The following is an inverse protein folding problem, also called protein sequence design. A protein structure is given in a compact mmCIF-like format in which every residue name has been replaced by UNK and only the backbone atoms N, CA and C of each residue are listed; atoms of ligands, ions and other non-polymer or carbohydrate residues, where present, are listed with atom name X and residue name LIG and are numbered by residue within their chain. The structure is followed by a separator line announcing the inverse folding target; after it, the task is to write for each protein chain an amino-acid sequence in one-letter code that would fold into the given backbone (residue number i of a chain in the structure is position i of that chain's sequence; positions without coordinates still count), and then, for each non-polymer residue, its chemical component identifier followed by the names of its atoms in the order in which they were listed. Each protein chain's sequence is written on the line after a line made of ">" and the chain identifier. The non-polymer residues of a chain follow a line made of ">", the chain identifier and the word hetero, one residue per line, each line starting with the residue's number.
data_IF_050700326289
#
_entry.id   IF_050700326289
#
_cell.length_a   1.000
_cell.length_b   1.000
_cell.length_c   1.000
_cell.angle_alpha   90.00
_cell.angle_beta   90.00
_cell.angle_gamma   90.00
#
_symmetry.space_group_name_H-M   'P 1'
#
loop_
_entity.id
_entity.type
_entity.pdbx_description
1 polymer ?
#
# COMPACT_ATOMS: atom_id res chain seq x y z
N UNK A 1 1.46 -1.13 34.57
CA UNK A 1 1.82 -2.16 32.98
C UNK A 1 3.10 -1.00 32.21
N UNK A 2 3.85 -1.41 31.86
CA UNK A 2 5.09 -0.30 31.67
C UNK A 2 4.45 0.05 30.66
N UNK A 3 5.43 1.11 30.18
CA UNK A 3 4.83 1.95 28.65
C UNK A 3 5.15 0.87 27.53
N UNK A 4 5.88 -0.03 27.80
CA UNK A 4 6.42 -0.56 26.71
C UNK A 4 5.50 -1.49 26.00
N UNK A 5 4.87 -2.48 27.26
CA UNK A 5 3.55 -3.50 27.65
C UNK A 5 2.63 -2.83 27.02
N UNK A 6 1.96 -1.53 27.68
CA UNK A 6 1.03 -0.65 26.90
C UNK A 6 1.05 -0.38 25.42
N UNK A 7 2.16 -0.04 24.96
CA UNK A 7 2.38 0.18 23.47
C UNK A 7 2.36 -0.80 22.47
N UNK A 8 2.97 -1.95 23.39
CA UNK A 8 2.90 -3.51 22.85
C UNK A 8 1.27 -3.87 22.32
N UNK A 9 0.45 -3.85 23.78
CA UNK A 9 -0.62 -3.99 23.42
C UNK A 9 -1.43 -3.28 23.15
N UNK A 10 -1.50 -2.07 22.81
CA UNK A 10 -2.21 -0.86 21.74
C UNK A 10 -2.05 -1.61 20.17
N UNK A 11 -0.47 -1.83 19.84
CA UNK A 11 0.03 -2.64 18.62
C UNK A 11 -0.88 -3.65 18.46
N UNK A 12 -1.03 -4.63 19.04
CA UNK A 12 -1.73 -5.50 18.56
C UNK A 12 -2.92 -5.62 18.84
N UNK A 13 -3.94 -5.10 19.80
CA UNK A 13 -5.21 -4.68 19.88
C UNK A 13 -5.57 -4.07 18.01
N UNK A 14 -4.92 -3.53 18.35
CA UNK A 14 -5.22 -2.57 16.55
C UNK A 14 -5.18 -3.49 15.41
N UNK A 15 -4.12 -4.08 16.05
CA UNK A 15 -3.84 -4.88 14.62
C UNK A 15 -4.44 -6.19 14.11
N UNK A 16 -5.13 -6.58 15.28
CA UNK A 16 -6.60 -7.15 15.33
C UNK A 16 -7.84 -6.75 14.87
N UNK A 17 -8.00 -5.19 14.71
CA UNK A 17 -8.70 -4.50 14.58
C UNK A 17 -8.52 -4.11 13.05
N UNK A 18 -7.83 -3.79 12.94
CA UNK A 18 -7.53 -4.18 11.02
C UNK A 18 -7.35 -4.95 10.60
N UNK A 19 -7.23 -6.04 10.91
CA UNK A 19 -7.78 -7.41 10.22
C UNK A 19 -9.17 -7.51 10.18
N UNK A 20 -9.56 -7.71 11.38
CA UNK A 20 -11.10 -7.76 11.32
C UNK A 20 -12.07 -6.44 9.90
N UNK A 21 -11.34 -4.69 9.95
CA UNK A 21 -11.52 -4.25 9.28
C UNK A 21 -11.59 -4.52 7.72
N UNK A 22 -10.65 -4.99 7.07
CA UNK A 22 -10.05 -5.72 6.10
C UNK A 22 -11.23 -6.68 5.82
N UNK A 23 -11.26 -7.76 6.53
CA UNK A 23 -12.59 -8.94 6.48
C UNK A 23 -13.23 -8.12 6.11
N UNK A 24 -13.81 -7.09 6.83
CA UNK A 24 -15.60 -6.35 6.88
C UNK A 24 -15.73 -5.89 5.33
N UNK A 25 -14.39 -5.02 5.15
CA UNK A 25 -14.26 -4.09 3.29
C UNK A 25 -14.50 -5.46 2.24
N UNK A 26 -13.70 -6.24 2.54
CA UNK A 26 -13.88 -7.78 1.94
C UNK A 26 -15.30 -7.93 1.39
N UNK A 27 -15.89 -8.28 2.44
CA UNK A 27 -17.37 -8.99 2.17
C UNK A 27 -18.12 -8.03 1.92
N UNK A 28 -18.33 -6.65 2.34
CA UNK A 28 -19.02 -5.80 1.70
C UNK A 28 -18.62 -4.91 0.23
N UNK A 29 -17.33 -5.38 0.02
CA UNK A 29 -17.37 -5.12 -1.76
C UNK A 29 -17.46 -6.27 -2.09
N UNK A 30 -17.93 -7.12 -1.85
CA UNK A 30 -18.21 -8.68 -2.50
C UNK A 30 -19.61 -8.75 -2.90
N UNK A 31 -20.22 -8.23 -2.01
CA UNK A 31 -21.49 -7.75 -1.90
C UNK A 31 -22.23 -6.67 -2.79
N UNK A 32 -21.17 -6.11 -3.28
CA UNK A 32 -21.73 -4.65 -4.65
C UNK A 32 -22.37 -5.57 -5.89
N UNK A 33 -22.95 -5.11 -6.30
CA UNK A 33 -23.04 -5.78 -7.93
C UNK A 33 -22.79 -5.22 -8.65
N UNK A 34 -22.44 -5.64 -10.10
CA UNK A 34 -21.15 -5.43 -10.75
C UNK A 34 -22.48 -4.57 -11.52
N UNK A 35 -22.08 -3.33 -12.59
CA UNK A 35 -22.95 -2.57 -13.25
C UNK A 35 -22.62 -3.69 -14.88
N UNK A 36 -23.68 -3.79 -15.17
CA UNK A 36 -24.24 -4.50 -16.37
C UNK A 36 -23.16 -3.82 -17.53
N UNK A 37 -22.27 -4.52 -18.07
CA UNK A 37 -21.62 -4.28 -19.61
C UNK A 37 -22.45 -4.82 -20.48
N UNK A 38 -22.91 -4.23 -21.65
CA UNK A 38 -23.81 -4.35 -22.42
C UNK A 38 -22.79 -4.52 -23.91
N UNK A 39 -21.60 -4.25 -23.61
CA UNK A 39 -20.90 -4.16 -24.90
C UNK A 39 -20.54 -5.78 -25.07
N UNK A 40 -20.50 -6.07 -26.18
CA UNK A 40 -20.12 -7.28 -26.67
C UNK A 40 -18.88 -7.73 -26.14
N UNK A 41 -18.77 -8.85 -25.69
CA UNK A 41 -17.35 -9.53 -25.58
C UNK A 41 -16.79 -9.49 -26.36
N UNK A 42 -15.73 -8.46 -26.62
CA UNK A 42 -14.44 -9.18 -27.98
C UNK A 42 -12.89 -9.69 -27.54
N UNK A 43 -13.08 -10.16 -26.46
CA UNK A 43 -11.59 -10.69 -25.88
C UNK A 43 -11.55 -11.40 -24.35
N UNK A 44 -10.90 -11.98 -23.76
CA UNK A 44 -10.50 -12.23 -22.92
C UNK A 44 -10.63 -11.63 -21.09
N UNK A 45 -11.37 -11.93 -20.37
CA UNK A 45 -11.16 -11.11 -18.97
C UNK A 45 -9.72 -11.40 -18.23
N UNK A 46 -9.63 -13.02 -18.14
CA UNK A 46 -8.26 -13.94 -17.68
C UNK A 46 -7.07 -12.86 -18.03
N UNK A 47 -7.17 -12.44 -19.86
CA UNK A 47 -5.76 -12.21 -20.04
C UNK A 47 -5.82 -10.27 -19.27
N UNK A 48 -7.26 -9.90 -19.43
CA UNK A 48 -7.00 -8.86 -18.46
C UNK A 48 -6.33 -8.29 -17.42
N UNK A 49 -7.33 -8.74 -16.83
CA UNK A 49 -6.96 -9.20 -15.56
C UNK A 49 -5.25 -9.63 -14.87
N UNK A 50 -4.62 -10.46 -15.75
CA UNK A 50 -3.09 -10.90 -15.64
C UNK A 50 -2.26 -9.32 -16.02
N UNK A 51 -2.73 -8.57 -17.33
CA UNK A 51 -1.92 -7.76 -17.38
C UNK A 51 -2.39 -6.58 -16.50
N UNK A 52 -3.37 -6.78 -15.95
CA UNK A 52 -3.79 -5.51 -14.98
C UNK A 52 -2.64 -5.77 -13.49
N UNK A 53 -2.04 -6.77 -13.72
CA UNK A 53 -1.24 -7.04 -12.01
C UNK A 53 -0.44 -7.06 -12.43
N UNK A 54 0.21 -7.09 -13.60
CA UNK A 54 1.68 -7.20 -14.27
C UNK A 54 2.25 -5.67 -15.11
N UNK A 55 2.11 -6.33 -16.57
CA UNK A 55 2.14 -4.87 -17.93
C UNK A 55 1.44 -3.47 -17.38
N UNK A 56 0.39 -3.42 -17.24
CA UNK A 56 -0.63 -2.66 -16.69
C UNK A 56 0.09 -1.68 -16.00
N UNK A 57 0.91 -2.17 -14.66
CA UNK A 57 1.22 -1.31 -13.58
C UNK A 57 2.93 -0.76 -14.11
N UNK A 58 3.22 -1.24 -15.19
CA UNK A 58 4.81 -0.12 -15.43
C UNK A 58 4.49 1.13 -15.83
N UNK A 59 5.36 1.51 -15.42
CA UNK A 59 5.36 2.97 -15.36
C UNK A 59 5.43 4.00 -16.96
N UNK A 60 5.89 2.81 -17.72
CA UNK A 60 6.00 3.44 -19.34
C UNK A 60 4.18 2.73 -19.83
N UNK A 61 3.61 2.18 -19.38
CA UNK A 61 2.21 1.99 -19.84
C UNK A 61 1.54 2.57 -19.57
N UNK A 62 1.47 3.69 -18.40
CA UNK A 62 0.47 4.83 -17.63
C UNK A 62 0.94 6.12 -18.34
N UNK A 63 -0.03 6.62 -18.75
CA UNK A 63 0.71 8.22 -19.65
C UNK A 63 1.25 8.71 -18.39
N UNK A 64 -0.02 9.10 -17.57
CA UNK A 64 0.69 9.83 -15.58
C UNK A 64 1.93 9.57 -15.31
N UNK A 65 2.41 8.32 -15.39
CA UNK A 65 3.33 7.49 -14.34
C UNK A 65 4.17 7.86 -15.37
N UNK A 66 4.47 7.85 -16.74
CA UNK A 66 5.45 7.85 -17.72
C UNK A 66 6.05 9.90 -18.09
N UNK A 67 4.53 10.46 -17.91
CA UNK A 67 5.26 11.86 -16.96
C UNK A 67 5.62 12.61 -16.04
N UNK A 68 5.63 11.36 -15.37
CA UNK A 68 5.82 12.01 -13.45
C UNK A 68 6.27 10.98 -12.85
N UNK A 69 7.64 10.40 -13.52
CA UNK A 69 8.47 9.22 -12.64
C UNK A 69 9.10 9.41 -11.52
N UNK A 70 9.14 10.23 -10.88
CA UNK A 70 9.56 11.04 -9.68
C UNK A 70 8.92 10.58 -9.03
N UNK A 71 7.45 10.88 -8.85
CA UNK A 71 6.14 10.62 -8.21
C UNK A 71 6.13 9.25 -8.03
N UNK A 72 6.53 8.47 -8.68
CA UNK A 72 5.82 7.07 -8.88
C UNK A 72 7.25 6.56 -8.27
N UNK A 73 8.05 6.68 -8.50
CA UNK A 73 9.50 6.18 -7.69
C UNK A 73 9.29 6.38 -6.13
N UNK A 74 9.25 7.63 -5.75
CA UNK A 74 8.62 8.00 -4.33
C UNK A 74 7.43 6.78 -3.92
N UNK A 75 6.70 6.80 -4.49
CA UNK A 75 5.83 5.96 -4.18
C UNK A 75 5.75 4.58 -4.57
N UNK A 76 6.71 4.31 -5.04
CA UNK A 76 7.02 2.76 -4.97
C UNK A 76 8.19 2.35 -4.00
N UNK A 77 8.76 3.35 -3.68
CA UNK A 77 9.99 2.91 -2.43
C UNK A 77 9.08 3.15 -0.90
N UNK A 78 8.13 4.47 -0.85
CA UNK A 78 7.45 4.28 0.25
C UNK A 78 6.56 3.04 0.09
N UNK A 79 6.13 2.21 -0.61
CA UNK A 79 5.47 1.00 -0.37
C UNK A 79 6.20 -0.27 -0.02
N UNK A 80 7.18 -0.03 -0.50
CA UNK A 80 8.53 -1.46 -0.19
C UNK A 80 8.72 -1.09 1.17
N UNK A 81 8.82 0.22 1.57
CA UNK A 81 9.12 0.48 2.66
C UNK A 81 8.10 0.04 3.90
N UNK A 82 6.56 0.36 3.32
CA UNK A 82 5.70 -0.39 4.24
C UNK A 82 5.66 -1.40 4.43
N UNK A 83 6.28 -2.52 3.32
CA UNK A 83 5.74 -4.23 3.54
C UNK A 83 6.87 -4.44 4.81
N UNK A 84 8.17 -4.30 3.93
CA UNK A 84 9.26 -4.44 5.11
C UNK A 84 9.13 -4.10 6.77
N UNK A 85 8.50 -2.73 6.56
CA UNK A 85 8.22 -2.43 7.65
C UNK A 85 6.92 -3.32 9.24
N UNK A 86 5.89 -3.39 8.22
CA UNK A 86 5.01 -4.07 8.24
C UNK A 86 5.66 -6.47 8.91
N UNK A 87 6.64 -6.20 8.20
CA UNK A 87 6.92 -7.35 8.21
C UNK A 87 7.85 -7.41 9.78
N UNK A 88 8.96 -6.62 9.47
CA UNK A 88 9.54 -6.22 10.66
C UNK A 88 9.21 -6.00 12.10
N UNK A 89 8.01 -4.98 12.24
CA UNK A 89 6.48 -5.15 13.30
C UNK A 89 6.49 -6.81 14.06
N UNK A 90 5.74 -7.81 12.67
CA UNK A 90 5.63 -8.82 13.20
C UNK A 90 6.64 -9.66 13.84
N UNK A 91 7.46 -9.77 12.90
CA UNK A 91 8.40 -10.81 13.62
C UNK A 91 9.04 -10.07 14.80
N UNK A 92 9.01 -8.88 15.65
CA UNK A 92 9.36 -8.30 16.47
C UNK A 92 8.07 -8.92 17.47
N UNK A 93 6.74 -8.65 17.12
CA UNK A 93 5.97 -9.19 17.79
C UNK A 93 5.70 -10.42 18.44
N UNK A 94 6.06 -11.61 17.24
CA UNK A 94 6.39 -12.70 17.83
C UNK A 94 7.60 -13.26 17.91
N UNK A 95 8.67 -12.64 18.91
CA UNK A 95 9.94 -12.73 18.95
C UNK A 95 11.09 -13.18 17.95
N UNK A 96 10.54 -12.91 16.44
CA UNK A 96 11.66 -13.85 15.72
C UNK A 96 12.82 -12.66 15.74
N UNK A 97 14.04 -13.06 15.85
CA UNK A 97 15.18 -12.44 15.95
C UNK A 97 15.63 -12.49 14.46
N UNK A 98 15.76 -11.33 13.74
CA UNK A 98 16.35 -10.54 12.32
C UNK A 98 17.96 -10.57 12.23
N UNK A 99 18.25 -11.59 11.32
CA UNK A 99 19.89 -11.56 11.24
C UNK A 99 20.83 -10.40 10.87
N UNK A 100 21.87 -10.31 11.80
CA UNK A 100 22.40 -8.71 11.90
C UNK A 100 22.86 -8.08 10.36
N UNK A 101 23.16 -9.19 9.32
CA UNK A 101 23.16 -8.60 7.98
C UNK A 101 21.84 -7.98 7.23
N UNK A 102 20.94 -8.17 7.63
CA UNK A 102 19.55 -7.68 7.44
C UNK A 102 19.23 -6.71 7.87
N UNK A 103 19.35 -6.39 9.47
CA UNK A 103 18.81 -5.38 10.50
C UNK A 103 19.47 -4.12 9.73
N UNK A 104 20.64 -3.06 9.39
CA UNK A 104 20.87 -2.25 8.34
C UNK A 104 20.48 -2.07 7.35
N UNK A 105 19.87 -3.21 6.05
CA UNK A 105 19.32 -3.08 5.23
C UNK A 105 18.47 -2.99 5.24
N UNK A 106 17.34 -3.64 5.84
CA UNK A 106 15.99 -3.65 6.69
C UNK A 106 15.53 -1.66 7.09
N UNK A 107 16.76 -1.49 7.87
CA UNK A 107 16.55 0.12 8.63
C UNK A 107 16.53 0.90 7.28
N UNK A 108 17.35 0.51 6.45
CA UNK A 108 18.14 1.85 5.46
C UNK A 108 16.97 1.96 4.55
N UNK A 109 16.03 0.95 4.25
CA UNK A 109 14.85 0.89 3.13
C UNK A 109 13.71 1.24 3.97
N UNK A 110 13.64 0.81 4.92
CA UNK A 110 11.95 1.55 5.83
C UNK A 110 12.60 3.09 6.30
N UNK A 111 13.58 3.21 6.78
CA UNK A 111 14.07 4.72 6.85
C UNK A 111 14.15 5.49 5.73
N UNK A 112 14.06 5.08 4.46
CA UNK A 112 14.35 5.81 2.99
C UNK A 112 12.97 5.83 2.80
N UNK A 113 11.53 4.70 2.99
CA UNK A 113 10.39 4.81 3.25
C UNK A 113 9.51 6.13 3.49
N UNK A 114 10.04 5.86 4.64
CA UNK A 114 9.64 7.26 5.55
C UNK A 114 10.09 8.74 5.04
N UNK A 115 11.26 8.69 4.91
CA UNK A 115 11.63 10.00 3.71
C UNK A 115 10.46 10.13 2.78
N UNK A 116 10.53 9.31 1.58
CA UNK A 116 9.55 9.37 1.16
C UNK A 116 8.16 9.69 1.05
N UNK A 117 7.53 9.53 2.41
CA UNK A 117 6.69 9.54 3.15
C UNK A 117 5.90 11.06 4.00
N UNK A 118 7.40 11.49 4.19
CA UNK A 118 7.56 12.80 4.65
C UNK A 118 7.93 13.65 3.44
N UNK A 119 8.46 13.25 2.29
CA UNK A 119 8.43 14.03 1.13
C UNK A 119 7.00 14.38 0.53
N UNK A 120 6.35 13.35 0.32
CA UNK A 120 4.55 13.42 -0.18
C UNK A 120 3.63 14.67 0.93
N UNK A 121 4.23 14.28 1.77
CA UNK A 121 3.39 15.89 2.95
C UNK A 121 3.75 17.05 2.20
N UNK A 122 5.43 17.75 2.05
CA UNK A 122 5.90 18.00 1.17
C UNK A 122 5.17 18.40 0.32
N UNK A 123 5.11 18.03 -0.39
CA UNK A 123 4.67 17.91 -1.86
C UNK A 123 3.13 18.51 -2.19
N UNK A 124 2.59 17.75 -1.29
CA UNK A 124 0.86 18.40 -0.88
C UNK A 124 0.49 19.37 -0.79
N UNK A 125 1.58 19.99 0.31
CA UNK A 125 1.82 21.79 0.95
C UNK A 125 2.35 22.54 -0.17
N UNK A 126 3.02 22.41 -1.14
CA UNK A 126 3.83 22.79 -2.10
C UNK A 126 3.39 23.16 -3.46
N UNK A 127 2.77 21.87 -3.96
CA UNK A 127 2.35 21.46 -5.19
C UNK A 127 0.66 22.07 -5.29
N UNK A 128 0.48 23.18 -6.58
CA UNK A 128 -0.60 23.80 -6.51
C UNK A 128 -1.56 22.64 -6.65
N UNK A 129 -1.22 21.78 -7.43
CA UNK A 129 -2.62 21.16 -8.23
C UNK A 129 -2.57 19.62 -7.25
N UNK A 130 -1.67 19.26 -6.38
CA UNK A 130 -1.91 18.16 -5.71
C UNK A 130 -2.44 18.99 -4.02
N UNK A 131 -2.22 20.20 -3.83
CA UNK A 131 -3.05 20.86 -2.88
C UNK A 131 -4.59 21.00 -3.04
N UNK A 132 -4.61 21.52 -4.41
CA UNK A 132 -6.58 21.42 -4.67
C UNK A 132 -7.25 20.09 -4.54
N UNK A 133 -5.89 19.17 -4.65
CA UNK A 133 -7.14 18.07 -4.91
C UNK A 133 -6.90 16.58 -3.52
N UNK A 134 -6.16 17.69 -2.47
CA UNK A 134 -6.12 17.02 -0.98
C UNK A 134 -6.78 17.25 -0.51
N UNK A 135 -7.35 16.20 0.44
CA UNK A 135 -7.76 16.45 1.95
C UNK A 135 -7.39 16.30 3.15
N UNK A 136 -7.51 16.63 4.05
CA UNK A 136 -7.09 16.22 5.60
C UNK A 136 -6.91 14.40 5.88
N UNK A 137 -7.52 13.90 5.12
CA UNK A 137 -7.40 12.46 5.58
C UNK A 137 -6.33 11.93 4.40
N UNK A 138 -5.87 12.77 3.63
CA UNK A 138 -5.10 12.48 2.90
C UNK A 138 -3.18 12.60 3.69
N UNK A 139 -3.47 14.05 4.34
CA UNK A 139 -2.40 14.16 5.39
C UNK A 139 -1.85 13.12 6.58
N UNK A 140 -3.26 12.66 7.17
CA UNK A 140 -3.70 12.31 8.46
C UNK A 140 -2.59 11.09 7.80
N UNK A 141 -2.92 9.92 6.80
CA UNK A 141 -2.55 8.81 6.26
C UNK A 141 -1.15 8.76 6.27
N UNK A 142 -0.65 9.73 5.71
CA UNK A 142 0.47 9.49 5.09
C UNK A 142 1.66 9.79 5.92
N UNK A 143 0.87 10.98 7.29
CA UNK A 143 1.60 10.94 8.52
C UNK A 143 1.72 10.01 9.46
N UNK A 144 0.45 9.49 9.48
CA UNK A 144 0.72 8.26 10.55
C UNK A 144 1.43 6.80 10.26
N UNK A 145 1.43 6.66 8.65
CA UNK A 145 2.64 5.62 8.11
C UNK A 145 3.82 6.07 8.00
N UNK A 146 4.40 7.41 7.94
CA UNK A 146 5.37 7.84 8.05
C UNK A 146 6.49 7.74 8.97
N UNK A 147 5.14 8.26 10.14
CA UNK A 147 5.81 8.25 11.76
C UNK A 147 6.09 6.94 12.11
N UNK A 148 5.34 5.60 11.60
CA UNK A 148 5.14 4.36 12.00
C UNK A 148 6.90 3.58 11.05
N UNK A 149 7.08 4.24 10.01
CA UNK A 149 8.36 3.59 9.57
C UNK A 149 9.42 4.14 10.15
N UNK A 150 9.46 5.52 10.58
CA UNK A 150 10.72 6.00 11.39
C UNK A 150 10.77 5.44 12.29
N UNK A 151 9.91 4.82 13.16
CA UNK A 151 10.16 4.32 14.35
C UNK A 151 10.51 2.48 14.44
N UNK A 152 9.76 2.06 13.22
CA UNK A 152 10.35 1.10 12.99
C UNK A 152 12.05 0.58 12.71
N UNK A 153 12.57 1.78 11.50
CA UNK A 153 13.99 2.10 11.46
C UNK A 153 14.77 2.33 12.17
N UNK A 154 14.50 3.53 13.38
CA UNK A 154 14.64 3.38 14.45
C UNK A 154 15.07 2.58 15.49
N UNK A 155 13.65 1.60 15.89
CA UNK A 155 13.97 0.89 16.72
C UNK A 155 14.90 -0.66 16.39
N UNK A 156 15.28 -0.67 14.51
CA UNK A 156 16.13 -1.44 14.00
C UNK A 156 17.36 -1.40 14.36
N UNK A 157 17.54 -0.07 14.66
CA UNK A 157 19.18 0.48 14.97
C UNK A 157 19.51 0.63 16.50
N UNK A 158 17.86 0.99 17.18
CA UNK A 158 18.36 1.09 18.97
C UNK A 158 17.13 0.58 19.38
N UNK A 159 16.82 -0.37 20.27
CA UNK A 159 15.80 -1.05 21.18
C UNK A 159 15.13 0.15 21.82
N UNK A 160 15.54 1.08 21.99
CA UNK A 160 14.82 2.37 23.08
C UNK A 160 13.44 2.92 22.09
N UNK A 161 13.76 2.53 21.27
CA UNK A 161 12.12 3.44 20.11
C UNK A 161 11.35 2.08 19.64
N UNK A 162 11.67 1.13 20.30
CA UNK A 162 10.68 -0.09 20.38
C UNK A 162 9.16 0.46 20.96
N UNK A 163 9.15 0.99 22.14
CA UNK A 163 8.03 1.23 22.76
C UNK A 163 7.01 2.64 21.27
N UNK A 164 8.18 3.24 20.93
CA UNK A 164 7.40 4.06 19.69
C UNK A 164 6.90 3.38 18.91
N UNK A 165 7.65 2.44 18.54
CA UNK A 165 7.67 1.75 16.47
C UNK A 165 6.04 0.84 17.14
N UNK A 166 5.71 0.58 18.71
CA UNK A 166 4.70 -0.07 18.65
C UNK A 166 3.45 0.83 18.62
N UNK A 167 3.83 2.17 19.06
CA UNK A 167 2.71 2.95 19.57
C UNK A 167 2.18 3.66 18.06
N UNK A 168 2.70 3.95 17.41
CA UNK A 168 2.73 4.46 15.80
C UNK A 168 2.32 3.51 15.45
N UNK A 169 2.50 2.05 15.07
CA UNK A 169 1.72 0.94 14.41
C UNK A 169 0.73 1.18 15.08
N UNK A 170 0.53 1.23 16.45
CA UNK A 170 -1.20 0.92 16.73
C UNK A 170 -1.94 2.03 16.16
N UNK A 171 -1.30 3.00 16.28
CA UNK A 171 -2.27 4.61 15.82
C UNK A 171 -2.66 4.41 14.19
N UNK A 172 -1.67 3.39 13.30
CA UNK A 172 -1.84 3.50 11.95
C UNK A 172 -2.80 2.39 11.58
N UNK A 173 -2.29 1.18 12.87
CA UNK A 173 -3.51 0.19 12.15
C UNK A 173 -5.04 0.50 12.49
N UNK A 174 -5.25 1.45 14.07
CA UNK A 174 -6.44 1.61 14.08
C UNK A 174 -7.29 2.32 12.68
N UNK A 175 -6.39 3.23 12.69
CA UNK A 175 -6.93 4.39 11.60
C UNK A 175 -7.02 3.70 10.31
N UNK A 176 -6.48 2.77 9.71
CA UNK A 176 -5.99 2.06 8.67
C UNK A 176 -7.21 1.55 7.94
N UNK A 177 -8.23 0.92 8.92
CA UNK A 177 -9.59 0.51 8.12
C UNK A 177 -10.73 1.86 7.93
N UNK A 178 -10.58 2.68 8.94
CA UNK A 178 -11.08 3.99 8.61
C UNK A 178 -11.26 5.19 7.70
N UNK A 179 -9.78 5.34 7.39
CA UNK A 179 -9.91 6.32 7.01
C UNK A 179 -8.98 5.76 5.19
N UNK A 180 -8.32 6.74 4.46
CA UNK A 180 -7.49 6.61 3.28
C UNK A 180 -6.83 5.33 3.31
N UNK A 181 -5.84 4.82 4.32
CA UNK A 181 -5.25 3.33 4.19
C UNK A 181 -5.85 2.24 4.02
N UNK A 182 -6.98 2.19 4.12
CA UNK A 182 -7.94 1.07 3.52
C UNK A 182 -7.89 0.60 2.20
N UNK A 183 -7.08 1.64 1.46
CA UNK A 183 -7.07 1.68 -0.24
C UNK A 183 -6.32 0.02 -0.52
N UNK A 184 -5.38 -0.13 0.39
CA UNK A 184 -4.72 -1.42 0.00
C UNK A 184 -5.34 -2.43 0.02
N UNK A 185 -6.57 -2.15 0.19
CA UNK A 185 -7.74 -3.50 -0.14
C UNK A 185 -8.20 -3.18 -1.59
N UNK A 186 -8.75 -1.93 -1.87
CA UNK A 186 -9.13 -1.24 -3.01
C UNK A 186 -8.92 -1.57 -3.99
N UNK A 187 -7.48 -1.76 -4.06
CA UNK A 187 -5.79 -1.47 -4.84
C UNK A 187 -6.47 -2.74 -5.97
N UNK A 188 -6.73 -4.33 -5.19
CA UNK A 188 -6.68 -5.44 -5.49
C UNK A 188 -7.97 -5.52 -6.75
N UNK A 189 -9.34 -5.19 -5.95
CA UNK A 189 -10.58 -5.42 -6.85
C UNK A 189 -10.42 -4.43 -7.60
N UNK A 190 -10.06 -2.68 -7.69
CA UNK A 190 -9.50 -1.92 -8.52
C UNK A 190 -9.10 -2.39 -9.56
N UNK A 191 -8.02 -3.12 -9.63
CA UNK A 191 -7.46 -3.87 -10.69
C UNK A 191 -7.65 -4.92 -11.38
N UNK A 192 -8.57 -5.69 -10.43
CA UNK A 192 -9.18 -7.33 -11.41
C UNK A 192 -10.72 -6.18 -12.34
N UNK A 193 -11.09 -5.33 -11.75
CA UNK A 193 -12.26 -5.20 -12.15
C UNK A 193 -11.78 -4.11 -13.24
N UNK A 194 -10.66 -3.60 -13.81
CA UNK A 194 -10.08 -2.53 -14.52
C UNK A 194 -9.77 -3.83 -15.56
N UNK A 195 -8.95 -4.75 -14.91
CA UNK A 195 -8.89 -6.30 -15.94
C UNK A 195 -9.77 -6.39 -16.85
N UNK A 196 -10.60 -6.95 -16.22
CA UNK A 196 -11.86 -7.69 -16.86
C UNK A 196 -12.25 -6.60 -17.79
N UNK A 197 -12.90 -5.53 -17.99
CA UNK A 197 -12.98 -4.62 -18.19
C UNK A 197 -11.98 -4.43 -20.00
N UNK A 198 -11.21 -4.00 -19.59
CA UNK A 198 -10.18 -4.25 -20.73
C UNK A 198 -10.09 -5.76 -21.16
N UNK A 199 -9.89 -6.80 -20.66
CA UNK A 199 -9.82 -7.89 -21.46
C UNK A 199 -11.01 -7.98 -21.77
N UNK A 200 -12.19 -8.18 -21.30
CA UNK A 200 -13.56 -8.22 -22.50
C UNK A 200 -13.18 -7.54 -23.85
N UNK A 201 -13.00 -6.29 -23.48
CA UNK A 201 -12.98 -5.03 -25.04
C UNK A 201 -12.16 -5.59 -25.31
N UNK A 202 -11.19 -6.06 -25.67
CA UNK A 202 -10.34 -6.72 -26.30
C UNK A 202 -9.21 -5.61 -26.70
N UNK A 203 -9.11 -4.87 -25.67
CA UNK A 203 -7.86 -4.05 -25.75
C UNK A 203 -6.44 -4.49 -25.18
N UNK A 204 -6.36 -5.45 -24.84
CA UNK A 204 -5.25 -6.09 -23.87
C UNK A 204 -4.59 -6.88 -24.94
N UNK A 205 -5.24 -7.36 -26.14
CA UNK A 205 -4.87 -8.47 -26.99
C UNK A 205 -3.58 -7.84 -28.16
N UNK A 206 -3.70 -6.81 -28.21
CA UNK A 206 -1.98 -6.15 -28.89
C UNK A 206 -1.38 -6.69 -27.91
N UNK A 207 -1.29 -6.58 -26.80
CA UNK A 207 0.73 -6.89 -25.77
C UNK A 207 -0.16 -8.26 -25.05
N UNK A 208 -0.68 -9.42 -25.88
CA UNK A 208 -0.48 -10.43 -25.69
C UNK A 208 -0.87 -10.99 -26.88
N UNK A 209 0.64 -11.62 -27.56
CA UNK A 209 0.30 -12.64 -28.86
C UNK A 209 -0.29 -13.44 -28.66
N UNK A 210 -1.80 -13.68 -28.78
CA UNK A 210 -2.78 -15.12 -29.32
C UNK A 210 -2.33 -14.94 -30.87
N UNK A 211 -2.16 -15.85 -31.41
CA UNK A 211 -1.63 -16.65 -32.32
C UNK A 211 -3.22 -16.54 -32.81
N UNK A 212 -4.46 -15.73 -33.52
CA UNK A 212 -5.06 -16.22 -34.01
C UNK A 212 -4.87 -17.47 -35.13
N UNK A 213 -5.14 -18.88 -34.73
CA UNK A 213 -4.90 -19.97 -35.94
C UNK A 213 -5.58 -19.21 -37.01
N UNK A 214 -4.34 -19.71 -37.92
CA UNK A 214 -4.16 -19.84 -39.30
C UNK A 214 -5.69 -20.92 -39.81
#
# INVERSE_FOLDING_TARGET
>A
MSWFDFSKLVAVTSLIFFGGGLIYHYYKTKQLRFPADFARPKGSYKIGVIYSFTIGMMPWVKESTRKHWVAYLRGVIFHIGIFIGIAVLILNLVKVNINSSFVKLFAIIVGLGAIMGFSGIFMRIFEKNLRKISTVDDFISVLLVSLFLTFVALSLVNSKFSSLMYFTSGLTFFYAPVGKIKHCLYFFFSRFFFGVHLGRRGIVHKYTEVLYGE
#
